data_IF_065542258649
#
_entry.id   IF_065542258649
#
_cell.length_a   1.000
_cell.length_b   1.000
_cell.length_c   1.000
_cell.angle_alpha   90.00
_cell.angle_beta   90.00
_cell.angle_gamma   90.00
#
_symmetry.space_group_name_H-M   'P 1'
#
loop_
_entity.id
_entity.type
_entity.pdbx_description
1 polymer ?
2 non-polymer ?
3 non-polymer ?
4 water ?
#
# COMPACT_ATOMS: atom_id res chain seq x y z
N UNK A 2 13.29 -9.79 -3.56
CA UNK A 2 12.01 -9.92 -2.78
C UNK A 2 12.14 -9.71 -1.26
N UNK A 3 11.78 -8.51 -0.82
CA UNK A 3 11.91 -7.34 -1.66
C UNK A 3 13.29 -6.85 -1.20
N UNK A 4 14.06 -6.24 -2.08
CA UNK A 4 15.44 -5.89 -1.69
C UNK A 4 15.64 -4.46 -1.14
N UNK A 5 14.56 -3.69 -1.05
CA UNK A 5 14.60 -2.35 -0.45
C UNK A 5 13.60 -2.27 0.71
N UNK A 6 14.11 -1.81 1.85
CA UNK A 6 13.29 -1.41 2.98
C UNK A 6 13.92 -0.13 3.39
N UNK A 7 13.17 0.68 4.11
CA UNK A 7 13.70 1.95 4.49
C UNK A 7 14.34 1.84 5.88
N UNK A 8 15.54 2.39 5.95
CA UNK A 8 16.28 2.51 7.18
C UNK A 8 15.75 3.67 7.99
N UNK A 9 15.60 3.44 9.29
CA UNK A 9 15.26 4.50 10.25
C UNK A 9 13.80 4.92 10.20
N UNK A 10 12.92 4.00 9.83
CA UNK A 10 11.50 4.30 9.76
C UNK A 10 10.90 4.69 11.11
N UNK A 11 10.19 5.82 11.12
CA UNK A 11 9.41 6.21 12.30
C UNK A 11 7.93 6.02 11.98
N UNK A 12 7.37 4.88 12.37
CA UNK A 12 5.97 4.51 12.06
C UNK A 12 4.94 5.57 12.47
N UNK A 13 5.18 6.23 13.60
CA UNK A 13 4.21 7.23 14.08
C UNK A 13 4.04 8.37 13.07
N UNK A 14 5.04 8.53 12.20
CA UNK A 14 5.08 9.65 11.25
C UNK A 14 4.41 9.36 9.89
N UNK A 15 3.95 8.12 9.68
CA UNK A 15 3.18 7.79 8.46
C UNK A 15 1.65 7.93 8.72
N UNK A 16 1.31 8.23 9.97
CA UNK A 16 -0.04 8.51 10.41
C UNK A 16 -0.84 9.38 9.44
N UNK A 17 -2.12 9.06 9.27
CA UNK A 17 -3.02 9.98 8.57
C UNK A 17 -3.45 9.55 7.19
N UNK A 18 -3.84 10.55 6.38
CA UNK A 18 -4.46 10.37 5.05
C UNK A 18 -3.49 9.94 3.92
N UNK A 19 -3.83 8.87 3.22
CA UNK A 19 -3.06 8.52 2.03
C UNK A 19 -3.92 8.29 0.79
N UNK A 20 -3.35 8.54 -0.38
CA UNK A 20 -3.97 8.12 -1.63
C UNK A 20 -3.12 7.07 -2.41
N UNK A 21 -3.76 5.99 -2.85
CA UNK A 21 -3.10 4.96 -3.69
C UNK A 21 -2.98 5.39 -5.13
N UNK A 22 -1.92 6.14 -5.42
CA UNK A 22 -1.67 6.71 -6.73
C UNK A 22 -1.32 5.64 -7.80
N UNK A 23 -0.58 4.62 -7.43
CA UNK A 23 -0.26 3.57 -8.40
C UNK A 23 -0.11 2.25 -7.70
N UNK A 24 -0.48 1.17 -8.39
CA UNK A 24 -0.37 -0.18 -7.81
C UNK A 24 0.30 -1.06 -8.84
N UNK A 25 1.09 -2.01 -8.38
CA UNK A 25 1.69 -2.99 -9.32
C UNK A 25 1.67 -4.38 -8.67
N UNK A 26 1.66 -5.44 -9.48
CA UNK A 26 1.60 -6.81 -8.93
C UNK A 26 2.29 -7.82 -9.83
N UNK A 27 2.70 -8.92 -9.21
CA UNK A 27 3.52 -9.94 -9.84
C UNK A 27 2.65 -10.73 -10.79
N UNK A 28 1.38 -10.82 -10.46
CA UNK A 28 0.47 -11.61 -11.22
C UNK A 28 -0.71 -10.76 -11.64
N UNK A 29 -1.00 -10.80 -12.95
CA UNK A 29 -2.08 -10.02 -13.53
C UNK A 29 -3.33 -10.15 -12.69
N UNK A 30 -3.65 -11.40 -12.34
CA UNK A 30 -4.85 -11.75 -11.59
C UNK A 30 -5.00 -11.05 -10.21
N UNK A 31 -3.90 -10.55 -9.64
CA UNK A 31 -3.91 -9.92 -8.30
C UNK A 31 -4.54 -8.52 -8.32
N UNK A 32 -4.52 -7.86 -9.50
CA UNK A 32 -5.08 -6.52 -9.70
C UNK A 32 -6.10 -6.40 -10.85
N UNK A 33 -6.26 -7.47 -11.64
CA UNK A 33 -7.04 -7.43 -12.90
C UNK A 33 -8.48 -6.92 -12.73
N UNK A 34 -9.33 -7.73 -12.12
CA UNK A 34 -10.72 -7.30 -11.90
C UNK A 34 -10.82 -6.12 -10.92
N UNK A 35 -11.98 -5.48 -10.89
CA UNK A 35 -12.29 -4.50 -9.85
C UNK A 35 -12.43 -5.16 -8.45
N UNK A 36 -12.81 -6.44 -8.42
CA UNK A 36 -12.88 -7.17 -7.15
C UNK A 36 -11.65 -8.04 -6.91
N UNK A 37 -10.62 -7.86 -7.73
CA UNK A 37 -9.35 -8.58 -7.58
C UNK A 37 -8.78 -8.53 -6.15
N UNK A 38 -8.09 -9.61 -5.71
CA UNK A 38 -7.59 -9.76 -4.33
C UNK A 38 -6.76 -8.60 -3.75
N UNK A 39 -5.76 -8.10 -4.47
CA UNK A 39 -4.96 -7.00 -3.90
C UNK A 39 -5.33 -5.62 -4.43
N UNK A 40 -6.46 -5.54 -5.10
CA UNK A 40 -6.91 -4.26 -5.61
C UNK A 40 -7.58 -3.52 -4.43
N UNK A 41 -6.76 -2.81 -3.65
CA UNK A 41 -7.21 -2.12 -2.44
C UNK A 41 -6.73 -0.66 -2.43
N UNK A 42 -7.56 0.21 -1.89
CA UNK A 42 -7.34 1.64 -1.96
C UNK A 42 -7.21 2.15 -0.54
N UNK A 43 -6.01 2.60 -0.18
CA UNK A 43 -5.65 3.05 1.15
C UNK A 43 -6.33 4.39 1.45
N UNK A 44 -6.84 4.53 2.67
CA UNK A 44 -7.52 5.77 3.08
C UNK A 44 -6.75 6.45 4.21
N UNK A 45 -6.45 5.72 5.28
CA UNK A 45 -5.75 6.32 6.39
C UNK A 45 -4.90 5.30 7.11
N UNK A 46 -3.78 5.75 7.66
CA UNK A 46 -2.96 4.87 8.48
C UNK A 46 -2.99 5.34 9.93
N UNK A 47 -3.29 4.42 10.82
CA UNK A 47 -3.38 4.76 12.24
C UNK A 47 -2.44 3.90 13.06
N UNK A 48 -1.20 4.37 13.25
CA UNK A 48 -0.23 3.66 14.10
C UNK A 48 -0.69 3.66 15.57
N UNK A 49 -0.61 2.50 16.22
CA UNK A 49 -0.95 2.40 17.66
C UNK A 49 0.26 2.79 18.53
N UNK A 50 0.04 3.08 19.84
CA UNK A 50 1.17 3.39 20.73
C UNK A 50 2.18 2.25 20.82
N UNK A 51 1.70 1.01 20.88
CA UNK A 51 2.57 -0.18 20.86
C UNK A 51 3.29 -0.44 19.51
N UNK A 52 3.16 0.47 18.53
CA UNK A 52 3.79 0.30 17.21
C UNK A 52 3.14 -0.61 16.16
N UNK A 53 1.92 -1.08 16.43
CA UNK A 53 1.12 -1.72 15.39
C UNK A 53 0.48 -0.69 14.45
N UNK A 54 -0.02 -1.14 13.31
CA UNK A 54 -0.55 -0.20 12.32
C UNK A 54 -1.94 -0.64 11.87
N UNK A 55 -2.93 0.14 12.27
CA UNK A 55 -4.30 -0.06 11.83
C UNK A 55 -4.52 0.58 10.46
N UNK A 56 -5.04 -0.19 9.52
CA UNK A 56 -5.21 0.33 8.16
C UNK A 56 -6.68 0.33 7.79
N UNK A 57 -7.13 1.51 7.39
CA UNK A 57 -8.43 1.73 6.81
C UNK A 57 -8.28 1.75 5.30
N UNK A 58 -9.03 0.89 4.61
CA UNK A 58 -9.04 0.93 3.15
C UNK A 58 -10.40 0.54 2.57
N UNK A 59 -10.54 0.80 1.27
CA UNK A 59 -11.69 0.35 0.49
C UNK A 59 -11.33 -0.81 -0.41
N UNK A 60 -12.28 -1.73 -0.58
CA UNK A 60 -12.17 -2.83 -1.52
C UNK A 60 -13.51 -3.07 -2.20
N UNK A 61 -13.48 -3.38 -3.49
CA UNK A 61 -14.69 -3.78 -4.22
C UNK A 61 -14.98 -5.26 -4.01
N UNK A 62 -16.16 -5.56 -3.45
CA UNK A 62 -16.48 -6.94 -3.04
C UNK A 62 -17.74 -7.59 -3.61
N UNK A 63 -18.92 -7.09 -3.24
CA UNK A 63 -20.18 -7.73 -3.65
C UNK A 63 -20.49 -7.32 -5.08
N UNK A 64 -20.74 -6.03 -5.22
CA UNK A 64 -20.87 -5.32 -6.49
C UNK A 64 -20.82 -3.89 -5.98
N UNK A 65 -19.97 -3.70 -4.98
CA UNK A 65 -20.02 -2.54 -4.12
C UNK A 65 -18.62 -2.23 -3.61
N UNK A 66 -18.32 -0.94 -3.52
CA UNK A 66 -17.13 -0.46 -2.84
C UNK A 66 -17.31 -0.55 -1.31
N UNK A 67 -16.66 -1.54 -0.68
CA UNK A 67 -16.78 -1.76 0.78
C UNK A 67 -15.63 -1.18 1.60
N UNK A 68 -15.94 -0.85 2.85
CA UNK A 68 -14.95 -0.37 3.82
C UNK A 68 -14.28 -1.52 4.52
N UNK A 69 -12.98 -1.37 4.78
CA UNK A 69 -12.27 -2.35 5.58
C UNK A 69 -11.33 -1.75 6.62
N UNK A 70 -11.06 -2.56 7.62
CA UNK A 70 -10.22 -2.23 8.75
C UNK A 70 -9.37 -3.45 9.01
N UNK A 71 -8.06 -3.31 8.80
CA UNK A 71 -7.14 -4.40 9.06
C UNK A 71 -6.02 -3.99 9.99
N UNK A 72 -5.54 -4.96 10.76
CA UNK A 72 -4.43 -4.68 11.65
C UNK A 72 -3.12 -5.34 11.16
N UNK A 73 -2.08 -4.51 11.06
CA UNK A 73 -0.71 -4.94 10.75
C UNK A 73 0.12 -4.85 12.02
N UNK A 74 0.53 -6.00 12.53
CA UNK A 74 1.35 -6.05 13.73
C UNK A 74 2.85 -5.86 13.43
N UNK A 75 3.52 -5.10 14.28
CA UNK A 75 4.97 -4.93 14.18
C UNK A 75 5.71 -6.28 14.27
N UNK A 76 6.87 -6.35 13.62
CA UNK A 76 7.85 -7.42 13.81
C UNK A 76 9.12 -6.79 14.41
N UNK A 77 10.21 -7.58 14.48
CA UNK A 77 11.52 -7.06 14.93
C UNK A 77 12.13 -6.03 14.00
N UNK A 78 11.73 -6.06 12.73
CA UNK A 78 12.24 -5.14 11.74
C UNK A 78 11.32 -3.94 11.65
N UNK A 79 11.86 -2.73 11.86
CA UNK A 79 10.97 -1.56 11.91
C UNK A 79 10.18 -1.25 10.62
N UNK A 80 10.70 -1.68 9.47
CA UNK A 80 10.01 -1.43 8.21
C UNK A 80 9.07 -2.57 7.76
N UNK A 81 8.94 -3.63 8.56
CA UNK A 81 8.17 -4.83 8.16
C UNK A 81 7.09 -5.18 9.18
N UNK A 82 5.87 -5.40 8.69
CA UNK A 82 4.72 -5.73 9.52
C UNK A 82 4.08 -7.02 9.02
N UNK A 83 3.31 -7.67 9.90
CA UNK A 83 2.54 -8.87 9.58
C UNK A 83 1.05 -8.61 9.69
N UNK A 84 0.31 -8.96 8.65
CA UNK A 84 -1.14 -8.76 8.68
C UNK A 84 -1.85 -9.93 9.39
N UNK A 85 -2.89 -9.59 10.17
CA UNK A 85 -3.51 -10.48 11.18
C UNK A 85 -4.05 -11.82 10.69
N UNK A 86 -4.51 -11.83 9.44
CA UNK A 86 -5.29 -12.93 8.88
C UNK A 86 -4.41 -14.10 8.45
N UNK A 87 -5.00 -15.02 7.68
CA UNK A 87 -4.26 -16.01 6.90
C UNK A 87 -3.30 -15.30 5.89
N UNK A 88 -2.22 -15.95 5.43
CA UNK A 88 -1.63 -17.20 5.93
C UNK A 88 -0.11 -17.27 5.70
N UNK A 89 0.67 -16.34 6.26
CA UNK A 89 0.19 -15.07 6.83
C UNK A 89 0.37 -14.01 5.72
N UNK A 90 0.97 -12.85 6.02
CA UNK A 90 1.13 -11.77 5.02
C UNK A 90 2.04 -10.62 5.48
N UNK A 91 3.14 -10.40 4.76
CA UNK A 91 4.17 -9.42 5.14
C UNK A 91 4.00 -8.08 4.40
N UNK A 92 3.98 -6.97 5.14
CA UNK A 92 3.98 -5.63 4.54
C UNK A 92 5.32 -4.97 4.79
N UNK A 93 5.95 -4.45 3.74
CA UNK A 93 7.27 -3.84 3.87
C UNK A 93 7.27 -2.41 3.37
N UNK A 94 7.79 -1.50 4.19
CA UNK A 94 7.89 -0.09 3.85
C UNK A 94 9.24 0.14 3.19
N UNK A 95 9.23 0.51 1.90
CA UNK A 95 10.47 0.59 1.10
C UNK A 95 11.13 1.94 1.23
N UNK A 96 10.30 2.98 1.33
CA UNK A 96 10.76 4.35 1.26
C UNK A 96 9.57 5.28 1.54
N UNK A 97 9.82 6.31 2.33
CA UNK A 97 8.84 7.38 2.56
C UNK A 97 9.56 8.63 3.03
N UNK A 98 8.97 9.79 2.74
CA UNK A 98 9.48 11.07 3.21
C UNK A 98 8.45 11.68 4.13
N UNK A 99 7.49 10.85 4.52
CA UNK A 99 6.38 11.15 5.44
C UNK A 99 5.35 12.19 4.96
N UNK A 100 5.83 13.26 4.37
CA UNK A 100 5.00 14.41 4.06
C UNK A 100 4.47 14.42 2.61
N UNK A 101 4.88 13.44 1.78
CA UNK A 101 4.53 13.44 0.35
C UNK A 101 4.19 12.06 -0.18
N UNK A 102 5.14 11.13 -0.07
CA UNK A 102 4.97 9.83 -0.70
C UNK A 102 5.35 8.70 0.22
N UNK A 103 4.80 7.52 -0.04
CA UNK A 103 5.22 6.31 0.67
C UNK A 103 5.11 5.12 -0.26
N UNK A 104 6.22 4.40 -0.44
CA UNK A 104 6.24 3.11 -1.20
C UNK A 104 6.22 1.90 -0.28
N UNK A 105 5.31 0.97 -0.55
CA UNK A 105 5.24 -0.26 0.21
C UNK A 105 4.96 -1.40 -0.70
N UNK A 106 5.39 -2.58 -0.28
CA UNK A 106 4.99 -3.82 -0.92
C UNK A 106 4.31 -4.72 0.09
N UNK A 107 3.41 -5.55 -0.41
CA UNK A 107 2.81 -6.64 0.33
C UNK A 107 3.16 -7.95 -0.34
N UNK A 108 3.68 -8.88 0.44
CA UNK A 108 3.96 -10.18 -0.14
C UNK A 108 3.36 -11.33 0.64
N UNK A 109 2.71 -12.20 -0.13
CA UNK A 109 2.64 -13.65 0.08
C UNK A 109 1.41 -14.39 -0.45
N UNK A 115 5.93 -13.06 -4.12
CA UNK A 115 5.58 -14.37 -4.66
C UNK A 115 4.78 -14.40 -5.98
N UNK A 116 3.47 -14.11 -6.03
CA UNK A 116 2.61 -13.27 -5.13
C UNK A 116 3.13 -12.00 -4.39
N UNK A 117 2.93 -10.87 -5.03
CA UNK A 117 3.52 -9.63 -4.58
C UNK A 117 2.76 -8.47 -5.20
N UNK A 118 2.42 -7.49 -4.37
CA UNK A 118 1.87 -6.23 -4.86
C UNK A 118 2.50 -5.06 -4.12
N UNK A 119 2.66 -3.95 -4.84
CA UNK A 119 3.29 -2.75 -4.29
C UNK A 119 2.48 -1.53 -4.69
N UNK A 120 2.52 -0.49 -3.86
CA UNK A 120 1.81 0.73 -4.20
C UNK A 120 2.67 1.93 -3.98
N UNK A 121 2.34 2.99 -4.71
CA UNK A 121 2.90 4.29 -4.44
C UNK A 121 1.81 5.09 -3.74
N UNK A 122 2.01 5.38 -2.46
CA UNK A 122 1.09 6.25 -1.70
C UNK A 122 1.53 7.69 -1.75
N UNK A 123 0.57 8.62 -1.83
CA UNK A 123 0.91 10.03 -1.81
C UNK A 123 -0.07 10.75 -0.87
N UNK A 124 0.35 11.88 -0.33
CA UNK A 124 -0.47 12.58 0.67
C UNK A 124 -1.69 13.33 0.09
N UNK A 125 -1.68 13.59 -1.22
CA UNK A 125 -2.71 14.42 -1.87
C UNK A 125 -3.23 13.81 -3.19
N UNK A 126 -4.46 14.23 -3.63
CA UNK A 126 -5.03 13.74 -4.88
C UNK A 126 -4.38 14.43 -6.09
N UNK A 127 -3.07 14.27 -6.20
CA UNK A 127 -2.25 14.89 -7.22
C UNK A 127 -1.34 13.81 -7.79
N UNK A 128 -1.05 13.89 -9.10
CA UNK A 128 -0.09 12.99 -9.75
C UNK A 128 1.34 13.48 -9.46
N UNK A 129 2.06 12.78 -8.59
CA UNK A 129 3.44 13.16 -8.24
C UNK A 129 4.37 12.40 -9.18
N UNK A 130 4.91 13.09 -10.18
CA UNK A 130 5.81 12.45 -11.15
C UNK A 130 7.06 11.88 -10.47
N UNK A 131 7.59 12.62 -9.50
CA UNK A 131 8.80 12.25 -8.75
C UNK A 131 8.65 11.01 -7.84
N UNK A 132 7.47 10.85 -7.23
CA UNK A 132 7.20 9.66 -6.43
C UNK A 132 6.94 8.46 -7.34
N UNK A 133 6.20 8.68 -8.42
CA UNK A 133 6.04 7.65 -9.46
C UNK A 133 7.33 7.16 -10.09
N UNK A 134 8.32 8.03 -10.19
CA UNK A 134 9.60 7.67 -10.79
C UNK A 134 10.40 6.80 -9.81
N UNK A 135 10.30 7.12 -8.52
CA UNK A 135 10.82 6.30 -7.44
C UNK A 135 10.11 4.94 -7.32
N UNK A 136 8.79 4.91 -7.53
CA UNK A 136 8.04 3.64 -7.54
C UNK A 136 8.54 2.75 -8.69
N UNK A 137 8.77 3.36 -9.86
CA UNK A 137 9.18 2.60 -11.03
C UNK A 137 10.62 2.12 -10.88
N UNK A 138 11.50 2.99 -10.39
CA UNK A 138 12.88 2.60 -10.00
C UNK A 138 12.86 1.43 -9.01
N UNK A 139 12.04 1.52 -7.97
CA UNK A 139 12.01 0.44 -6.97
C UNK A 139 11.50 -0.88 -7.56
N UNK A 140 10.63 -0.79 -8.56
CA UNK A 140 10.02 -1.99 -9.12
C UNK A 140 10.76 -2.62 -10.32
N UNK A 141 11.72 -1.91 -10.90
CA UNK A 141 12.47 -2.48 -12.03
C UNK A 141 13.21 -3.73 -11.56
N UNK A 142 13.55 -3.74 -10.28
CA UNK A 142 14.16 -4.87 -9.58
C UNK A 142 13.26 -6.10 -9.39
N UNK A 143 11.94 -5.91 -9.49
CA UNK A 143 10.92 -6.95 -9.18
C UNK A 143 10.18 -7.51 -10.41
N UNK A 144 9.54 -8.70 -10.27
CA UNK A 144 8.84 -9.32 -11.40
C UNK A 144 7.33 -8.98 -11.51
N UNK A 145 7.03 -7.74 -11.87
CA UNK A 145 5.66 -7.24 -11.89
C UNK A 145 5.10 -7.42 -13.28
N UNK A 146 3.84 -7.87 -13.37
CA UNK A 146 3.15 -8.11 -14.65
C UNK A 146 1.85 -7.33 -14.88
N UNK A 147 1.46 -6.52 -13.88
CA UNK A 147 0.41 -5.53 -14.09
C UNK A 147 0.80 -4.25 -13.33
N UNK A 148 0.45 -3.11 -13.90
CA UNK A 148 0.64 -1.84 -13.24
C UNK A 148 -0.55 -0.92 -13.55
N UNK A 149 -1.05 -0.23 -12.52
CA UNK A 149 -2.21 0.65 -12.67
C UNK A 149 -1.84 1.98 -12.07
N UNK A 150 -2.35 3.06 -12.65
CA UNK A 150 -2.24 4.39 -12.04
C UNK A 150 -3.52 5.17 -12.22
N UNK A 151 -3.75 6.11 -11.30
CA UNK A 151 -5.05 6.77 -11.22
C UNK A 151 -4.89 8.25 -11.35
N UNK A 152 -5.93 8.90 -11.86
CA UNK A 152 -5.88 10.31 -12.10
C UNK A 152 -6.52 11.02 -10.89
N UNK A 153 -6.38 12.35 -10.80
CA UNK A 153 -6.87 13.04 -9.61
C UNK A 153 -8.38 12.91 -9.38
N UNK A 154 -9.14 12.83 -10.48
CA UNK A 154 -10.61 12.70 -10.37
C UNK A 154 -10.96 11.40 -9.67
N UNK A 155 -10.33 10.33 -10.13
CA UNK A 155 -10.53 8.99 -9.58
C UNK A 155 -10.12 8.89 -8.14
N UNK A 156 -9.02 9.58 -7.80
CA UNK A 156 -8.47 9.59 -6.45
C UNK A 156 -9.43 10.18 -5.42
N UNK A 157 -10.35 11.04 -5.88
CA UNK A 157 -11.37 11.61 -4.98
C UNK A 157 -12.69 10.82 -4.90
N UNK A 158 -12.82 9.75 -5.70
CA UNK A 158 -14.00 8.86 -5.67
C UNK A 158 -13.72 7.61 -4.84
N UNK A 159 -14.77 7.00 -4.28
CA UNK A 159 -14.66 5.73 -3.53
C UNK A 159 -14.34 4.60 -4.50
N UNK A 160 -13.29 3.84 -4.18
CA UNK A 160 -12.80 2.78 -5.06
C UNK A 160 -12.29 3.27 -6.42
N UNK A 161 -11.94 4.56 -6.47
CA UNK A 161 -11.29 5.18 -7.62
C UNK A 161 -12.08 4.94 -8.92
N UNK A 162 -13.41 4.94 -8.80
CA UNK A 162 -14.30 4.75 -9.97
C UNK A 162 -14.19 5.87 -11.00
X LIG B 1 -10.41 -9.53 1.53
X LIG B 1 -11.43 -8.98 1.04
X LIG B 1 -10.16 -10.75 1.40
X LIG B 1 -9.45 -8.67 2.33
X LIG B 1 -8.62 -7.85 1.35
X LIG B 1 -7.30 -7.41 1.97
X LIG B 1 -6.10 -7.75 1.09
X LIG B 1 -4.80 -7.44 1.82
X LIG B 1 -4.82 -6.02 2.40
X LIG B 1 -3.40 -5.51 2.62
X LIG B 1 -3.38 -3.98 2.67
X LIG B 1 -2.12 -3.51 3.36
X LIG B 1 -1.92 -2.03 3.14
X LIG B 1 -0.56 -1.63 3.67
X LIG B 1 -0.47 -0.12 3.71
X LIG B 1 0.96 0.34 3.90
X LIG B 1 1.24 0.89 5.28
X LIG B 1 2.65 1.43 5.42
X LIG C 1 8.59 -0.70 -13.62
X LIG C 1 7.25 -0.09 -13.19
X LIG C 1 9.74 -0.05 -13.10
X LIG D 1 5.69 -13.11 -10.92
X LIG D 1 5.17 -13.65 -12.24
X LIG D 1 4.89 -13.53 -9.84
X LIG E 1 14.22 -2.22 -5.06
X LIG E 1 14.28 -0.74 -4.76
X LIG E 1 13.03 -2.84 -4.66
#
# INVERSE_FOLDING_TARGET
LIVTQTMKGLDIQKVAGTWYSLAMAASDISLLDAQSAPLRVYVEELKPTPEGDLEILLQKWENGECAQKKIIAEKTKIPAVFKIDALNENKVLVLDTDYKKYLLFCMENSAEPEQSLACQCLVRTPEVDDEALEKFDKALKALPMHIRLSFNPTQLEEQCHI
PLM C1 O1 O2 C2 C3 C4 C5 C6 C7 C8 C9 CA CB CC CD CE CF CG
EOH C1 C2 O
EOH C1 C2 O
EOH C1 C2 O
#
